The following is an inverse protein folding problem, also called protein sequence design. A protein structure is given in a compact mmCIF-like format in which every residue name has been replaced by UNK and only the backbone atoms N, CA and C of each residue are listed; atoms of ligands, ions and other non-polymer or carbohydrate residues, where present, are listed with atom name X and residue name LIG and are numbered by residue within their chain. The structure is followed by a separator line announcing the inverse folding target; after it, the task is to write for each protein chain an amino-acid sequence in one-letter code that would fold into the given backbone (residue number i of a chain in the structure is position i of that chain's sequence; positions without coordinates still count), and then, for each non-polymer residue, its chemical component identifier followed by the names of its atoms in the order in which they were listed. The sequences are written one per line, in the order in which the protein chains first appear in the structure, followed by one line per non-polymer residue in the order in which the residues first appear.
data_IF_126782626498
#
_entry.id   IF_126782626498
#
_cell.length_a   1.000
_cell.length_b   1.000
_cell.length_c   1.000
_cell.angle_alpha   90.00
_cell.angle_beta   90.00
_cell.angle_gamma   90.00
#
_symmetry.space_group_name_H-M   'P 1'
#
loop_
_entity.id
_entity.type
_entity.pdbx_description
1 polymer ?
#
# COMPACT_ATOMS: atom_id res chain seq x y z
N UNK A 1 2.31 -17.85 7.60
CA UNK A 1 1.08 -17.29 7.59
C UNK A 1 -0.44 -18.20 7.84
N UNK A 2 -0.58 -18.68 9.33
CA UNK A 2 -2.00 -19.55 9.18
C UNK A 2 -3.02 -18.62 9.42
N UNK A 3 -4.06 -19.14 8.64
CA UNK A 3 -5.49 -18.53 8.92
C UNK A 3 -5.66 -18.37 10.48
N UNK A 4 -6.28 -17.42 10.62
CA UNK A 4 -6.77 -17.47 12.27
C UNK A 4 -8.30 -17.20 12.00
N UNK A 5 -9.42 -17.53 13.14
CA UNK A 5 -10.21 -17.91 13.24
C UNK A 5 -10.76 -15.91 13.29
N UNK A 6 -11.84 -15.67 12.17
CA UNK A 6 -12.17 -14.32 12.29
C UNK A 6 -13.44 -14.12 13.14
N UNK A 7 -14.38 -14.98 13.08
CA UNK A 7 -15.50 -14.62 14.25
C UNK A 7 -14.92 -14.44 15.34
N UNK A 8 -13.79 -14.90 15.81
CA UNK A 8 -13.70 -15.13 17.32
C UNK A 8 -12.38 -13.92 17.40
N UNK A 9 -11.67 -13.07 16.32
CA UNK A 9 -10.92 -11.64 16.34
C UNK A 9 -10.00 -12.48 16.38
N UNK A 10 -9.50 -13.50 15.93
CA UNK A 10 -8.09 -13.93 16.12
C UNK A 10 -6.99 -13.23 15.39
N UNK A 11 -7.10 -12.97 13.79
CA UNK A 11 -6.04 -11.92 13.08
C UNK A 11 -6.29 -10.60 13.40
N UNK A 12 -7.53 -9.85 14.23
CA UNK A 12 -7.02 -8.63 14.53
C UNK A 12 -6.03 -8.60 15.99
N UNK A 13 -6.16 -10.06 16.86
CA UNK A 13 -5.30 -9.86 17.92
C UNK A 13 -4.19 -10.46 17.56
N UNK A 14 -3.93 -11.19 16.40
CA UNK A 14 -2.85 -11.21 16.48
C UNK A 14 -1.86 -9.97 14.92
N UNK A 15 -3.07 -9.13 14.50
CA UNK A 15 -1.33 -8.28 14.56
C UNK A 15 -1.51 -7.03 15.51
N UNK A 16 -1.98 -6.93 16.74
CA UNK A 16 -1.94 -6.17 17.81
C UNK A 16 -0.42 -6.76 18.27
N UNK A 17 -0.24 -7.89 18.58
CA UNK A 17 0.90 -8.91 19.04
C UNK A 17 2.00 -8.47 18.40
N UNK A 18 1.93 -8.89 17.00
CA UNK A 18 2.80 -8.49 15.44
C UNK A 18 3.41 -7.08 15.92
N UNK A 19 2.84 -5.85 16.11
CA UNK A 19 3.13 -4.97 16.29
C UNK A 19 3.46 -4.62 17.76
N UNK A 20 3.35 -5.00 18.64
CA UNK A 20 3.78 -5.15 20.18
C UNK A 20 4.95 -5.95 19.61
N UNK A 21 5.41 -6.71 19.37
CA UNK A 21 6.74 -7.63 19.09
C UNK A 21 7.42 -6.17 18.39
N UNK A 22 7.06 -5.71 17.13
CA UNK A 22 7.73 -5.06 16.38
C UNK A 22 8.30 -3.60 17.17
N UNK A 23 7.29 -3.30 17.88
CA UNK A 23 7.92 -2.39 18.91
C UNK A 23 9.05 -2.20 19.88
N UNK A 24 8.91 -3.67 20.60
CA UNK A 24 10.07 -3.91 21.45
C UNK A 24 11.28 -4.56 21.00
N UNK A 25 11.19 -4.91 19.62
CA UNK A 25 12.40 -4.90 19.03
C UNK A 25 12.85 -3.84 18.48
N UNK A 26 11.92 -2.40 18.80
CA UNK A 26 12.65 -1.49 17.73
C UNK A 26 12.72 -1.31 16.35
N UNK A 27 11.73 -2.37 15.68
CA UNK A 27 11.77 -2.78 14.14
C UNK A 27 10.33 -1.99 14.04
N UNK A 28 11.05 -0.88 12.77
CA UNK A 28 10.07 -0.24 12.54
C UNK A 28 9.72 -0.49 10.93
N UNK A 29 8.13 -1.32 10.38
CA UNK A 29 7.95 -1.29 9.17
C UNK A 29 8.23 -0.27 8.17
N UNK A 30 9.04 -0.30 7.16
CA UNK A 30 8.86 0.50 6.18
C UNK A 30 8.08 0.50 5.02
N UNK A 31 7.72 -0.73 4.55
CA UNK A 31 6.48 -0.99 3.74
C UNK A 31 5.22 -1.82 4.63
N UNK A 32 3.95 -1.07 4.00
CA UNK A 32 2.86 -1.58 5.14
C UNK A 32 2.07 -1.96 3.91
N UNK A 33 1.12 -3.01 3.84
CA UNK A 33 0.01 -3.82 2.63
C UNK A 33 -0.80 -4.05 3.29
N UNK A 34 -1.74 -3.70 2.63
CA UNK A 34 -3.33 -3.50 2.90
C UNK A 34 -4.19 -4.23 1.85
N UNK A 35 -4.33 -5.67 1.80
CA UNK A 35 -4.83 -6.75 0.93
C UNK A 35 -6.10 -7.06 1.39
N UNK A 36 -6.76 -6.50 2.33
CA UNK A 36 -8.00 -6.86 2.81
C UNK A 36 -9.26 -6.45 2.57
N UNK A 37 -10.64 -6.24 2.76
CA UNK A 37 -11.65 -5.76 2.53
C UNK A 37 -11.17 -4.40 2.98
N UNK A 38 -11.68 -3.48 2.25
CA UNK A 38 -11.53 -1.99 2.31
C UNK A 38 -12.76 -1.39 4.13
N UNK A 39 -12.77 -2.08 4.89
CA UNK A 39 -13.70 -1.83 6.18
C UNK A 39 -12.87 -2.40 7.00
N UNK A 40 -12.19 -3.11 6.49
CA UNK A 40 -10.63 -3.62 7.46
C UNK A 40 -9.36 -2.14 7.40
N UNK A 41 -9.49 -1.48 5.98
CA UNK A 41 -8.58 -0.14 5.97
C UNK A 41 -8.39 0.67 7.50
N UNK A 42 -9.42 1.20 8.18
CA UNK A 42 -9.43 2.08 9.23
C UNK A 42 -8.80 1.29 10.34
N UNK A 43 -8.88 0.25 10.52
CA UNK A 43 -7.66 -0.23 11.60
C UNK A 43 -6.10 -0.80 11.06
N UNK A 44 -5.98 -0.91 9.48
CA UNK A 44 -4.91 -0.94 9.56
C UNK A 44 -3.79 0.35 9.75
N UNK A 45 -4.97 1.53 9.30
CA UNK A 45 -4.17 3.21 9.26
C UNK A 45 -3.92 3.20 10.96
N UNK A 46 -4.97 3.22 12.01
CA UNK A 46 -4.80 3.52 13.17
C UNK A 46 -3.43 2.39 13.91
N UNK A 47 -2.88 1.50 13.27
CA UNK A 47 -1.68 0.70 13.43
C UNK A 47 -0.45 1.33 12.71
N UNK A 48 -0.58 2.29 12.11
CA UNK A 48 0.86 2.70 11.69
C UNK A 48 1.64 3.13 12.49
N UNK A 49 2.66 3.01 12.41
CA UNK A 49 3.63 3.68 13.28
C UNK A 49 4.24 5.19 12.87
N UNK A 50 4.17 5.57 12.00
CA UNK A 50 4.23 6.84 11.42
C UNK A 50 5.48 6.81 10.71
N UNK A 51 6.23 5.46 10.35
CA UNK A 51 7.67 5.72 10.05
C UNK A 51 7.38 4.87 8.30
N UNK A 52 6.45 4.62 7.56
CA UNK A 52 6.00 4.01 6.89
C UNK A 52 6.33 4.60 5.31
N UNK A 53 7.40 3.94 4.41
CA UNK A 53 7.69 4.87 3.21
C UNK A 53 7.31 4.53 1.96
N UNK A 54 6.43 3.35 2.18
CA UNK A 54 5.77 2.71 1.04
C UNK A 54 4.67 2.30 1.86
N UNK A 55 3.57 2.87 1.18
CA UNK A 55 1.59 2.34 1.53
C UNK A 55 1.55 1.11 0.25
N UNK A 56 0.81 0.30 0.37
CA UNK A 56 0.42 -0.36 -1.10
C UNK A 56 -0.87 -0.77 -0.68
N UNK A 57 -1.97 -0.08 -1.15
CA UNK A 57 -3.79 -0.04 -0.57
C UNK A 57 -4.07 -0.80 -1.88
N UNK A 58 -4.13 -2.64 -1.83
CA UNK A 58 -4.76 -3.56 -2.72
C UNK A 58 -6.35 -3.73 -2.09
N UNK A 59 -7.18 -3.42 -1.31
CA UNK A 59 -8.40 -3.36 -1.34
C UNK A 59 -8.80 -2.50 -2.23
N UNK A 60 -10.05 -2.46 -2.33
CA UNK A 60 -11.05 -1.71 -2.58
C UNK A 60 -11.43 -0.21 -2.51
N UNK A 61 -10.92 0.62 -3.22
CA UNK A 61 -11.61 2.47 -2.51
C UNK A 61 -10.10 2.56 -2.31
N UNK A 62 -8.79 2.20 -2.43
CA UNK A 62 -8.02 2.49 -1.49
C UNK A 62 -7.84 4.18 -1.36
N UNK A 63 -8.14 4.72 -2.44
CA UNK A 63 -7.77 5.98 -3.05
C UNK A 63 -8.70 6.75 -1.76
N UNK A 64 -9.57 6.60 -1.31
CA UNK A 64 -10.23 7.50 -0.18
C UNK A 64 -9.48 7.58 0.60
N UNK A 65 -8.83 7.12 1.42
CA UNK A 65 -8.09 7.12 2.54
C UNK A 65 -7.07 7.69 2.83
N UNK A 66 -6.09 8.55 1.51
CA UNK A 66 -5.03 8.77 0.96
C UNK A 66 -4.41 9.76 2.21
N UNK A 67 -6.09 11.01 2.80
CA UNK A 67 -5.43 11.83 3.93
C UNK A 67 -4.88 11.55 5.28
N UNK A 68 -6.01 10.46 5.85
CA UNK A 68 -5.30 9.66 7.00
C UNK A 68 -4.09 9.07 7.23
N UNK A 69 -3.67 8.64 5.65
CA UNK A 69 -2.48 7.88 5.51
C UNK A 69 -0.93 8.94 5.99
N UNK A 70 -1.34 10.05 4.88
CA UNK A 70 -0.40 10.89 4.63
C UNK A 70 0.01 11.70 6.26
N UNK A 71 -1.31 12.12 7.03
CA UNK A 71 -1.43 12.44 7.95
C UNK A 71 -0.84 11.79 9.15
N UNK A 72 -0.06 10.48 9.09
CA UNK A 72 0.02 9.27 9.86
C UNK A 72 1.91 9.53 9.35
N UNK A 73 1.92 9.34 8.00
CA UNK A 73 3.16 8.85 7.45
C UNK A 73 3.15 9.98 5.96
N UNK A 74 3.49 11.23 6.60
CA UNK A 74 3.84 12.25 6.03
C UNK A 74 4.92 11.61 4.49
N UNK A 75 5.99 11.23 4.62
CA UNK A 75 6.64 10.49 3.70
C UNK A 75 5.84 9.59 2.55
N UNK A 76 4.73 8.77 3.16
CA UNK A 76 4.83 7.26 2.33
C UNK A 76 4.48 7.91 1.01
N UNK A 77 5.25 7.09 0.31
CA UNK A 77 4.90 6.71 -1.72
C UNK A 77 3.43 5.50 -1.32
N UNK A 78 2.65 6.03 -1.81
CA UNK A 78 0.97 5.23 -2.24
C UNK A 78 0.66 4.88 -2.96
N UNK A 79 1.02 3.47 -3.00
CA UNK A 79 -0.12 2.88 -4.43
C UNK A 79 -1.53 2.55 -4.06
N UNK A 80 -2.01 3.21 -5.02
CA UNK A 80 -3.78 2.90 -4.56
C UNK A 80 -4.53 2.23 -5.74
N UNK A 81 -5.87 2.01 -5.35
CA UNK A 81 -7.14 1.43 -6.26
C UNK A 81 -7.46 2.60 -6.00
N UNK A 82 -8.69 2.62 -7.33
CA UNK A 82 -9.76 3.36 -7.20
C UNK A 82 -10.89 2.95 -7.06
N UNK A 83 -11.19 1.44 -7.75
CA UNK A 83 -12.47 1.02 -7.47
C UNK A 83 -12.18 -0.41 -6.73
N UNK A 84 -11.42 -1.49 -7.51
CA UNK A 84 -11.44 -2.56 -7.14
C UNK A 84 -10.33 -3.04 -6.86
N UNK A 85 -9.92 -3.36 -5.56
CA UNK A 85 -8.30 -4.29 -5.66
C UNK A 85 -8.54 -5.82 -5.85
N UNK A 86 -7.65 -6.15 -7.00
CA UNK A 86 -7.71 -7.91 -7.26
C UNK A 86 -6.22 -8.68 -6.98
N UNK A 87 -6.29 -9.66 -6.12
CA UNK A 87 -5.29 -10.58 -5.90
C UNK A 87 -4.09 -10.62 -7.69
N UNK A 88 -5.07 -10.76 -8.89
CA UNK A 88 -3.84 -11.22 -9.91
C UNK A 88 -3.09 -9.74 -10.64
N UNK A 89 -3.63 -8.40 -10.05
CA UNK A 89 -2.75 -7.38 -9.88
C UNK A 89 -1.73 -6.87 -8.65
N UNK A 90 -2.58 -7.19 -7.65
CA UNK A 90 -1.23 -6.78 -6.32
C UNK A 90 -0.29 -8.15 -5.90
N UNK A 91 -0.68 -9.24 -6.81
CA UNK A 91 1.11 -9.97 -6.45
C UNK A 91 1.92 -9.78 -7.60
N UNK A 92 1.81 -9.34 -8.94
CA UNK A 92 2.89 -9.03 -9.41
C UNK A 92 3.62 -7.73 -8.86
N UNK A 93 2.91 -6.60 -8.67
CA UNK A 93 3.27 -5.45 -7.71
C UNK A 93 4.08 -5.90 -7.03
N UNK A 94 3.87 -6.71 -5.64
CA UNK A 94 4.32 -6.97 -4.55
C UNK A 94 6.02 -7.69 -4.79
N UNK A 95 5.38 -8.55 -5.93
CA UNK A 95 6.48 -9.21 -5.91
C UNK A 95 8.05 -8.59 -6.95
N UNK A 96 7.00 -7.80 -7.98
CA UNK A 96 8.42 -6.35 -8.09
C UNK A 96 8.85 -5.79 -7.08
N UNK A 97 8.33 -5.45 -5.99
CA UNK A 97 9.15 -5.00 -5.01
C UNK A 97 9.96 -5.49 -4.78
N UNK A 98 9.94 -6.91 -4.03
CA UNK A 98 10.58 -7.80 -3.36
C UNK A 98 11.51 -8.22 -4.58
N UNK A 99 11.43 -8.38 -5.21
CA UNK A 99 12.40 -8.23 -6.30
C UNK A 99 13.80 -7.48 -6.19
N UNK A 100 12.93 -6.10 -6.07
CA UNK A 100 13.88 -4.70 -6.21
C UNK A 100 14.63 -4.83 -5.30
N UNK A 101 13.84 -5.12 -3.70
CA UNK A 101 14.58 -5.19 -2.51
C UNK A 101 15.42 -6.30 -2.51
N UNK A 102 15.43 -7.36 -3.12
CA UNK A 102 15.89 -8.65 -2.60
C UNK A 102 17.48 -8.34 -3.63
N UNK A 103 17.16 -7.68 -4.62
CA UNK A 103 18.56 -7.37 -5.37
C UNK A 103 19.34 -6.21 -5.07
N UNK A 104 18.89 -4.96 -3.94
CA UNK A 104 19.23 -4.24 -3.74
C UNK A 104 19.40 -2.89 -4.24
N UNK A 105 18.53 -3.68 -5.77
CA UNK A 105 18.69 -1.88 -6.68
C UNK A 105 17.67 -1.06 -6.34
N UNK A 106 17.80 -0.02 -6.97
CA UNK A 106 16.90 1.14 -6.23
C UNK A 106 15.38 0.71 -7.34
N UNK A 107 14.45 1.21 -6.22
CA UNK A 107 13.17 0.79 -7.01
C UNK A 107 12.83 2.40 -7.59
N UNK A 108 12.54 2.29 -8.72
CA UNK A 108 12.20 3.29 -9.75
C UNK A 108 10.78 3.16 -10.29
N UNK A 109 9.52 4.41 -9.54
CA UNK A 109 8.60 3.70 -9.67
C UNK A 109 8.04 3.62 -11.51
N UNK A 110 8.63 4.76 -11.92
CA UNK A 110 8.40 4.83 -13.71
C UNK A 110 8.58 3.37 -14.18
N UNK A 111 9.73 3.09 -14.04
CA UNK A 111 10.04 1.85 -14.35
C UNK A 111 9.32 0.63 -13.69
N UNK A 112 8.84 1.07 -13.10
CA UNK A 112 8.20 -0.47 -12.32
C UNK A 112 6.86 -0.23 -12.78
N UNK A 113 5.69 1.03 -13.02
CA UNK A 113 4.85 1.04 -14.04
C UNK A 113 4.61 0.58 -15.04
N UNK A 114 5.94 0.93 -15.66
CA UNK A 114 6.11 0.57 -17.18
C UNK A 114 6.39 -0.97 -17.43
N UNK A 115 7.11 -1.49 -16.80
CA UNK A 115 7.16 -2.62 -16.55
C UNK A 115 5.65 -3.61 -16.65
N UNK A 116 5.11 -3.27 -15.76
CA UNK A 116 3.93 -3.99 -15.13
C UNK A 116 2.80 -3.26 -15.90
N UNK A 117 2.63 -2.30 -16.56
CA UNK A 117 1.75 -2.06 -17.85
C UNK A 117 1.77 -2.79 -19.37
N UNK A 118 3.32 -2.98 -19.29
CA UNK A 118 3.19 -3.89 -20.56
C UNK A 118 3.49 -5.01 -20.07
N UNK A 119 3.20 -5.70 -19.10
CA UNK A 119 2.96 -7.07 -18.72
C UNK A 119 1.51 -7.07 -18.54
N UNK A 120 0.58 -6.11 -17.84
CA UNK A 120 -0.96 -6.66 -17.94
C UNK A 120 -1.50 -6.11 -19.20
N UNK A 121 -0.84 -5.34 -20.01
CA UNK A 121 -1.29 -5.22 -21.38
C UNK A 121 -1.47 -6.39 -22.20
N UNK A 122 -0.72 -7.35 -22.00
CA UNK A 122 -0.52 -8.69 -23.05
C UNK A 122 -1.33 -9.86 -21.72
N UNK A 123 -2.01 -9.75 -20.80
CA UNK A 123 -2.17 -10.59 -20.07
C UNK A 123 -3.72 -11.39 -20.80
N UNK A 124 -3.58 -12.58 -20.95
CA UNK A 124 -5.17 -13.02 -21.56
C UNK A 124 -6.73 -12.72 -21.27
N UNK A 125 -6.61 -12.71 -20.20
CA UNK A 125 -7.53 -11.86 -19.27
C UNK A 125 -7.66 -10.41 -19.42
N UNK A 126 -9.27 -10.24 -20.17
CA UNK A 126 -9.64 -9.40 -20.53
C UNK A 126 -10.03 -8.84 -18.95
N UNK A 127 -10.49 -9.29 -17.80
CA UNK A 127 -10.82 -8.21 -16.87
C UNK A 127 -9.60 -7.88 -15.64
N UNK A 128 -8.38 -8.55 -15.86
CA UNK A 128 -7.05 -8.25 -15.70
C UNK A 128 -6.29 -7.11 -15.97
N UNK A 129 -6.44 -7.26 -17.52
CA UNK A 129 -6.32 -5.66 -18.28
C UNK A 129 -7.30 -4.63 -17.95
N UNK A 130 -7.92 -4.86 -17.25
CA UNK A 130 -9.01 -3.36 -17.25
C UNK A 130 -8.83 -2.91 -16.00
N UNK A 131 -8.38 -3.99 -14.97
CA UNK A 131 -8.56 -3.45 -13.26
C UNK A 131 -6.82 -3.07 -13.40
N UNK A 132 -6.11 -3.09 -13.93
CA UNK A 132 -4.51 -2.34 -14.25
C UNK A 132 -5.00 -1.05 -13.79
N UNK A 133 -5.91 -0.51 -14.86
CA UNK A 133 -6.48 1.07 -15.06
C UNK A 133 -6.82 1.75 -14.07
N UNK A 134 -7.16 0.48 -13.16
CA UNK A 134 -7.62 1.10 -11.51
C UNK A 134 -6.33 1.28 -10.57
N UNK A 135 -5.32 0.77 -10.72
CA UNK A 135 -4.02 1.28 -9.68
C UNK A 135 -3.59 2.59 -10.16
N UNK A 136 -3.44 3.41 -9.09
CA UNK A 136 -2.49 4.59 -8.98
C UNK A 136 -1.13 4.40 -8.31
N UNK A 137 0.08 4.79 -9.43
CA UNK A 137 1.30 4.92 -8.61
C UNK A 137 1.50 5.89 -7.82
N UNK A 138 2.47 5.90 -7.30
CA UNK A 138 2.81 6.90 -6.18
C UNK A 138 2.90 8.17 -6.76
N UNK A 139 3.18 8.50 -8.13
CA UNK A 139 4.00 9.69 -9.36
C UNK A 139 2.83 10.14 -9.65
N UNK A 140 1.30 9.52 -9.74
CA UNK A 140 0.60 10.13 -10.10
C UNK A 140 -0.73 10.23 -9.16
N UNK A 141 -0.48 10.31 -8.21
CA UNK A 141 -1.05 10.21 -7.16
C UNK A 141 -1.93 11.19 -6.76
N UNK A 142 -2.03 12.65 -7.30
CA UNK A 142 -2.52 13.92 -7.37
C UNK A 142 -2.66 14.29 -5.63
N UNK A 143 -3.82 13.47 -5.22
CA UNK A 143 -4.40 13.80 -3.58
C UNK A 143 -2.70 13.67 -2.58
N UNK A 144 -2.35 13.05 -2.63
CA UNK A 144 -1.46 12.52 -1.70
C UNK A 144 -0.19 13.62 -2.13
N UNK A 145 0.13 13.79 -3.53
CA UNK A 145 0.85 14.57 -3.49
C UNK A 145 0.49 16.63 -2.94
N UNK A 146 -0.66 16.26 -3.67
CA UNK A 146 -1.29 17.93 -2.91
C UNK A 146 -1.18 17.85 -1.54
N UNK A 147 -1.66 16.90 -0.59
CA UNK A 147 -1.59 16.96 0.87
C UNK A 147 -0.54 17.22 1.60
N UNK A 148 0.81 16.38 0.99
CA UNK A 148 2.13 16.14 0.97
C UNK A 148 2.69 17.85 1.06
N UNK A 149 2.78 18.87 -0.38
CA UNK A 149 2.87 20.27 -0.90
C UNK A 149 2.03 21.10 0.57
N UNK A 150 0.96 20.61 0.86
CA UNK A 150 0.00 21.69 1.39
C UNK A 150 0.52 21.50 3.14
N UNK A 151 0.97 19.93 3.46
CA UNK A 151 0.98 20.25 4.94
C UNK A 151 3.05 20.88 4.97
N UNK A 152 3.69 20.53 3.90
CA UNK A 152 4.70 21.37 4.16
C UNK A 152 5.11 22.73 3.74
N UNK A 153 3.95 23.05 3.47
CA UNK A 153 3.47 24.66 3.44
C UNK A 153 3.19 25.28 4.70
N UNK A 154 2.50 24.56 5.36
CA UNK A 154 1.81 24.86 6.54
C UNK A 154 2.80 25.00 7.79
N UNK A 155 3.43 23.94 7.91
CA UNK A 155 4.90 23.37 8.86
C UNK A 155 6.01 24.59 8.71
N UNK A 156 6.41 25.27 7.26
CA UNK A 156 7.24 26.33 7.12
C UNK A 156 6.80 27.53 7.97
N UNK A 157 5.38 27.72 7.94
CA UNK A 157 5.19 28.91 9.02
C UNK A 157 5.44 28.91 10.44
#
# INVERSE_FOLDING_TARGET
NRPLDNDANLDDSAQVHLNDYLAENNMLPTVVVHRGHSYWLPRTIRRMAGNAKIVMLGSCGGYKNLNDIIDINPDAHIISTKEIGTGDINRPILNYLNQTFESGSKLVWKNMWASLTKQFSTDPNKSVRESWEDYIPPYKNLGAIFLKGYNNLVQEQ
#
